data_IF_030094162089
#
_entry.id   IF_030094162089
#
_cell.length_a   1.000
_cell.length_b   1.000
_cell.length_c   1.000
_cell.angle_alpha   90.00
_cell.angle_beta   90.00
_cell.angle_gamma   90.00
#
_symmetry.space_group_name_H-M   'P 1'
#
loop_
_entity.id
_entity.type
_entity.pdbx_description
1 polymer ?
#
# COMPACT_ATOMS: atom_id res chain seq x y z
N UNK A 1 -10.20 -26.74 -5.99
CA UNK A 1 -9.33 -27.38 -7.08
C UNK A 1 -9.23 -25.92 -8.10
N UNK A 2 -8.28 -25.19 -8.07
CA UNK A 2 -8.10 -23.95 -8.82
C UNK A 2 -7.96 -24.73 -10.36
N UNK A 3 -8.03 -24.61 -11.49
CA UNK A 3 -7.89 -25.10 -12.73
C UNK A 3 -6.82 -24.55 -13.11
N UNK A 4 -5.64 -25.77 -13.40
CA UNK A 4 -4.03 -25.32 -13.60
C UNK A 4 -3.97 -25.75 -15.14
N UNK A 5 -3.55 -24.27 -15.54
CA UNK A 5 -2.64 -24.59 -16.97
C UNK A 5 -1.26 -24.30 -17.36
N UNK A 6 -0.90 -24.96 -18.09
CA UNK A 6 0.26 -25.36 -18.76
C UNK A 6 0.59 -24.10 -19.67
N UNK A 7 1.42 -23.26 -19.47
CA UNK A 7 2.11 -21.93 -20.45
C UNK A 7 3.88 -22.77 -20.36
N UNK A 8 4.10 -22.79 -21.84
CA UNK A 8 4.99 -22.86 -22.97
C UNK A 8 5.81 -21.93 -22.80
N UNK A 9 7.06 -21.51 -22.37
CA UNK A 9 7.82 -19.91 -22.76
C UNK A 9 8.88 -20.79 -23.10
N UNK A 10 9.70 -19.59 -23.93
CA UNK A 10 11.01 -19.68 -24.25
C UNK A 10 12.09 -18.44 -23.18
N UNK A 11 13.32 -18.74 -22.78
CA UNK A 11 14.22 -17.95 -21.81
C UNK A 11 15.42 -17.82 -22.27
N UNK A 12 15.94 -16.26 -22.23
CA UNK A 12 17.48 -16.45 -23.01
C UNK A 12 18.10 -17.61 -22.28
N UNK A 13 19.41 -17.93 -22.89
CA UNK A 13 20.71 -18.40 -21.84
C UNK A 13 21.15 -17.98 -20.79
N UNK A 14 20.96 -16.56 -20.74
CA UNK A 14 21.78 -15.84 -19.88
C UNK A 14 20.87 -15.33 -18.72
N UNK A 15 19.58 -15.81 -19.06
CA UNK A 15 18.45 -15.30 -17.95
C UNK A 15 18.22 -16.67 -17.28
N UNK A 16 18.05 -17.89 -18.28
CA UNK A 16 17.99 -19.13 -17.54
C UNK A 16 19.19 -19.98 -16.59
N UNK A 17 20.27 -19.15 -17.07
CA UNK A 17 21.32 -19.70 -15.94
C UNK A 17 21.54 -18.62 -14.86
N UNK A 18 20.92 -17.20 -14.48
CA UNK A 18 20.78 -16.54 -13.36
C UNK A 18 19.89 -17.06 -12.90
N UNK A 19 18.54 -17.49 -13.43
CA UNK A 19 17.63 -18.54 -12.76
C UNK A 19 18.28 -19.61 -11.91
N UNK A 20 19.12 -20.15 -12.77
CA UNK A 20 19.42 -21.80 -12.38
C UNK A 20 20.62 -21.38 -11.49
N UNK A 21 21.28 -20.44 -10.87
CA UNK A 21 21.96 -19.34 -9.64
C UNK A 21 21.36 -19.22 -8.42
N UNK A 22 19.63 -18.57 -8.72
CA UNK A 22 19.38 -18.50 -7.62
C UNK A 22 18.42 -19.41 -7.28
N UNK A 23 18.45 -20.63 -7.60
CA UNK A 23 17.35 -21.80 -7.29
C UNK A 23 18.64 -22.67 -6.67
N UNK A 24 17.30 -22.78 -5.17
CA UNK A 24 18.23 -23.54 -3.43
C UNK A 24 18.49 -24.82 -4.18
N UNK A 25 19.41 -25.71 -3.72
CA UNK A 25 19.79 -26.64 -3.58
C UNK A 25 18.23 -28.11 -3.35
N UNK A 26 17.67 -26.85 -2.26
CA UNK A 26 16.57 -28.01 -1.88
C UNK A 26 15.15 -27.67 -2.36
N UNK A 27 14.94 -26.71 -4.23
CA UNK A 27 13.94 -26.77 -4.44
C UNK A 27 13.32 -27.61 -5.29
N UNK A 28 12.36 -28.12 -4.98
CA UNK A 28 11.64 -29.40 -5.92
C UNK A 28 11.92 -29.23 -7.31
N UNK A 29 11.29 -28.63 -8.22
CA UNK A 29 11.99 -27.84 -9.64
C UNK A 29 12.07 -26.58 -10.02
N UNK A 30 12.71 -26.38 -11.08
CA UNK A 30 13.37 -24.99 -11.97
C UNK A 30 11.70 -24.70 -12.05
N UNK A 31 10.69 -24.96 -12.61
CA UNK A 31 9.58 -24.73 -12.53
C UNK A 31 9.15 -24.16 -11.83
N UNK A 32 8.85 -24.83 -10.27
CA UNK A 32 7.90 -24.41 -9.07
C UNK A 32 9.07 -23.05 -9.01
N UNK A 33 10.91 -22.37 -8.87
CA UNK A 33 10.84 -21.50 -8.82
C UNK A 33 9.75 -20.34 -9.43
N UNK A 34 10.46 -20.90 -10.71
CA UNK A 34 9.86 -19.89 -11.32
C UNK A 34 8.17 -19.01 -11.67
N UNK A 35 7.35 -20.49 -11.04
CA UNK A 35 5.75 -19.77 -10.60
C UNK A 35 5.92 -19.20 -9.47
N UNK A 36 6.68 -19.32 -8.32
CA UNK A 36 6.79 -18.82 -6.91
C UNK A 36 7.13 -17.10 -7.39
N UNK A 37 8.27 -17.10 -7.99
CA UNK A 37 8.64 -15.84 -8.37
C UNK A 37 8.02 -14.81 -8.92
N UNK A 38 6.89 -15.81 -10.06
CA UNK A 38 5.59 -15.32 -10.99
C UNK A 38 4.64 -14.64 -9.95
N UNK A 39 4.00 -15.63 -8.83
CA UNK A 39 3.32 -15.00 -8.18
C UNK A 39 3.90 -14.31 -7.35
N UNK A 40 5.51 -13.86 -7.09
CA UNK A 40 5.44 -12.44 -5.96
C UNK A 40 5.03 -11.44 -6.88
N UNK A 41 5.68 -11.20 -8.10
CA UNK A 41 5.71 -10.39 -8.60
C UNK A 41 3.98 -9.55 -9.65
N UNK A 42 2.90 -10.75 -9.39
CA UNK A 42 1.69 -10.53 -9.96
C UNK A 42 1.21 -9.95 -8.65
N UNK A 43 1.34 -10.53 -7.83
CA UNK A 43 1.07 -9.26 -6.50
C UNK A 43 1.55 -8.54 -5.77
N UNK A 44 3.08 -7.88 -6.29
CA UNK A 44 3.59 -6.51 -6.13
C UNK A 44 3.59 -5.63 -7.39
N UNK A 45 2.78 -6.03 -8.52
CA UNK A 45 1.80 -5.32 -10.09
C UNK A 45 0.67 -4.88 -8.51
N UNK A 46 -0.18 -5.54 -8.50
CA UNK A 46 -1.43 -5.90 -7.94
C UNK A 46 -0.88 -4.55 -6.45
N UNK A 47 -0.37 -4.57 -5.62
CA UNK A 47 -0.06 -4.18 -4.37
C UNK A 47 0.10 -2.34 -4.69
N UNK A 48 0.82 -2.14 -6.31
CA UNK A 48 1.41 -0.94 -6.65
C UNK A 48 0.09 -0.54 -7.40
N UNK A 49 -0.63 -0.90 -7.85
CA UNK A 49 -2.15 -0.69 -8.41
C UNK A 49 -2.81 0.13 -7.52
N UNK A 50 -2.73 -1.04 -6.00
CA UNK A 50 -3.95 -0.15 -5.04
C UNK A 50 -3.59 1.12 -4.67
N UNK A 51 -2.31 1.17 -4.23
CA UNK A 51 -1.75 2.15 -4.01
C UNK A 51 -1.38 3.66 -4.82
N UNK A 52 -1.72 3.35 -6.23
CA UNK A 52 -1.63 4.36 -7.35
C UNK A 52 -3.12 4.68 -7.06
N UNK A 53 -4.65 4.16 -7.12
CA UNK A 53 -5.75 4.49 -7.13
C UNK A 53 -6.00 5.06 -5.50
N UNK A 54 -5.30 4.28 -4.53
CA UNK A 54 -5.33 5.32 -3.39
C UNK A 54 -4.65 7.21 -3.54
N UNK A 55 -3.75 7.41 -4.02
CA UNK A 55 -2.93 8.17 -4.44
C UNK A 55 -3.46 8.89 -5.17
N UNK A 56 -4.40 8.76 -6.40
CA UNK A 56 -5.56 9.35 -6.87
C UNK A 56 -6.56 9.82 -6.45
N UNK A 57 -7.25 8.88 -5.22
CA UNK A 57 -8.36 9.16 -4.67
C UNK A 57 -7.98 10.38 -3.50
N UNK A 58 -6.57 10.09 -2.85
CA UNK A 58 -6.39 11.28 -1.95
C UNK A 58 -6.19 12.53 -2.56
N UNK A 59 -5.78 12.87 -3.78
CA UNK A 59 -5.85 13.67 -4.43
C UNK A 59 -6.98 14.47 -5.08
N UNK A 60 -7.77 13.53 -6.01
CA UNK A 60 -9.47 14.41 -5.76
C UNK A 60 -9.80 14.54 -4.45
N UNK A 61 -9.73 13.76 -3.71
CA UNK A 61 -10.23 14.72 -2.21
C UNK A 61 -9.83 15.22 -1.46
N UNK A 62 -8.88 16.07 -1.96
CA UNK A 62 -7.75 16.63 -1.01
C UNK A 62 -8.33 18.05 -0.93
N UNK A 63 -9.36 18.65 -1.72
CA UNK A 63 -9.53 19.71 -1.22
C UNK A 63 -10.71 20.04 0.41
N UNK A 64 -11.19 18.69 -0.07
CA UNK A 64 -12.95 18.35 0.95
C UNK A 64 -12.30 18.03 2.24
N UNK A 65 -10.91 17.03 1.80
CA UNK A 65 -10.07 17.23 3.27
C UNK A 65 -9.10 17.67 3.85
N UNK A 66 -8.73 18.56 3.27
CA UNK A 66 -8.40 20.29 3.31
C UNK A 66 -9.72 21.03 4.50
N UNK A 67 -10.66 21.53 3.77
CA UNK A 67 -11.84 22.47 4.25
C UNK A 67 -12.05 21.51 5.36
N UNK A 68 -12.23 20.22 5.48
CA UNK A 68 -12.83 19.33 6.96
C UNK A 68 -11.72 19.44 7.78
N UNK A 69 -10.26 19.20 7.71
CA UNK A 69 -9.47 19.58 8.61
C UNK A 69 -9.18 21.37 8.86
N UNK A 70 -9.55 21.81 8.48
CA UNK A 70 -9.90 23.47 8.69
C UNK A 70 -10.48 23.79 9.66
N UNK A 71 -11.73 23.40 9.29
CA UNK A 71 -13.17 23.60 9.96
C UNK A 71 -13.27 22.84 11.35
N UNK A 72 -12.26 21.67 11.70
CA UNK A 72 -12.27 20.63 12.59
C UNK A 72 -11.28 21.94 13.39
N UNK A 73 -10.49 22.12 12.90
CA UNK A 73 -9.49 23.07 13.85
C UNK A 73 -9.88 24.26 14.25
N UNK A 74 -10.58 24.83 13.89
CA UNK A 74 -11.48 25.94 13.86
C UNK A 74 -12.39 25.65 15.17
N UNK A 75 -13.00 24.80 15.13
CA UNK A 75 -13.75 24.07 16.32
C UNK A 75 -13.32 24.03 17.37
N UNK A 76 -11.73 23.63 17.12
CA UNK A 76 -10.94 22.80 18.06
C UNK A 76 -10.70 24.12 19.08
N UNK A 77 -10.29 24.97 18.58
CA UNK A 77 -9.59 26.07 19.13
C UNK A 77 -10.76 27.18 19.75
N UNK A 78 -11.98 27.08 19.30
CA UNK A 78 -12.91 27.73 19.97
C UNK A 78 -13.88 27.03 21.06
N UNK A 79 -13.39 25.95 21.10
CA UNK A 79 -14.08 25.10 22.65
C UNK A 79 -12.57 24.97 23.40
N UNK A 80 -11.55 25.03 22.99
CA UNK A 80 -10.46 25.93 23.82
C UNK A 80 -10.75 27.03 24.39
N UNK A 81 -10.96 28.05 24.02
CA UNK A 81 -11.17 29.35 24.30
C UNK A 81 -12.82 29.48 25.62
N UNK A 82 -13.40 28.51 24.38
CA UNK A 82 -14.51 28.72 25.50
C UNK A 82 -14.29 28.05 26.72
N UNK A 83 -13.57 27.05 27.03
CA UNK A 83 -13.18 25.81 28.31
C UNK A 83 -12.17 26.95 29.18
N UNK A 84 -11.00 27.80 28.62
CA UNK A 84 -10.12 28.73 29.52
C UNK A 84 -11.01 29.70 30.33
N UNK A 85 -12.04 30.05 29.08
CA UNK A 85 -13.14 31.35 29.85
C UNK A 85 -13.84 30.86 31.00
N UNK A 86 -14.12 29.79 30.65
CA UNK A 86 -15.12 29.22 31.83
C UNK A 86 -14.11 28.85 33.19
N UNK A 87 -13.22 28.07 33.07
CA UNK A 87 -12.03 27.99 34.04
C UNK A 87 -11.59 29.45 34.82
N UNK A 88 -11.21 30.74 34.27
CA UNK A 88 -11.11 31.81 34.42
C UNK A 88 -12.17 32.20 35.32
N UNK A 89 -13.70 32.18 34.81
CA UNK A 89 -14.63 32.56 35.13
C UNK A 89 -15.22 32.28 36.87
N UNK A 90 -14.78 30.50 37.02
CA UNK A 90 -14.87 30.02 38.09
C UNK A 90 -13.47 30.06 39.41
N UNK A 91 -12.61 30.88 39.22
CA UNK A 91 -11.38 31.60 39.53
C UNK A 91 -10.21 29.75 39.46
N UNK A 92 -10.52 28.98 38.79
CA UNK A 92 -9.18 27.55 38.59
C UNK A 92 -8.14 28.03 37.94
N UNK A 93 -7.99 29.23 37.17
CA UNK A 93 -7.27 30.08 36.64
C UNK A 93 -6.42 31.73 36.61
#
# INVERSE_FOLDING_TARGET
>A
MAETRRVLASLSNSLLNQVNLMVPVDCKSKSDSVIETMKVIVNERRRLEIIEKLKEGYEEMSQINLDFAEMGLEQDITDLVCYEANLKRRGML
#
